data_IF_766900437567
#
_entry.id   IF_766900437567
#
_cell.length_a   1.000
_cell.length_b   1.000
_cell.length_c   1.000
_cell.angle_alpha   90.00
_cell.angle_beta   90.00
_cell.angle_gamma   90.00
#
_symmetry.space_group_name_H-M   'P 1'
#
loop_
_entity.id
_entity.type
_entity.pdbx_description
1 polymer ?
#
# COMPACT_ATOMS: atom_id res chain seq x y z
N UNK A 1 1.10 6.51 -27.73
CA UNK A 1 0.83 6.99 -26.15
C UNK A 1 0.94 7.90 -25.27
N UNK A 2 0.78 8.89 -25.15
CA UNK A 2 1.59 10.08 -24.23
C UNK A 2 1.11 9.41 -22.67
N UNK A 3 1.18 9.11 -22.34
CA UNK A 3 1.24 8.60 -20.59
C UNK A 3 1.12 9.77 -19.86
N UNK A 4 1.57 10.55 -19.93
CA UNK A 4 1.87 11.60 -18.94
C UNK A 4 0.77 12.61 -19.52
N UNK A 5 0.27 13.05 -20.51
CA UNK A 5 -0.83 13.63 -21.01
C UNK A 5 -2.26 13.39 -21.01
N UNK A 6 -2.11 11.64 -20.65
CA UNK A 6 -3.24 10.85 -21.06
C UNK A 6 -4.09 11.02 -22.45
N UNK A 7 -2.61 11.25 -23.09
CA UNK A 7 -2.98 11.31 -24.88
C UNK A 7 -3.37 10.27 -25.70
N UNK A 8 -3.50 9.65 -26.39
CA UNK A 8 -3.14 8.90 -27.80
C UNK A 8 -3.62 9.25 -29.11
N UNK A 9 -2.68 8.72 -30.03
CA UNK A 9 -2.66 8.83 -31.50
C UNK A 9 -2.57 7.61 -32.04
N UNK A 10 -3.38 7.28 -32.86
CA UNK A 10 -2.59 6.41 -33.97
C UNK A 10 -2.85 6.52 -35.25
N UNK A 11 -1.44 6.27 -35.55
CA UNK A 11 -0.90 7.27 -36.79
C UNK A 11 -1.17 5.79 -38.36
N UNK A 12 -2.24 4.52 -37.95
CA UNK A 12 -3.01 3.94 -39.14
C UNK A 12 -4.46 4.71 -39.13
N UNK A 13 -4.90 4.93 -38.51
CA UNK A 13 -6.36 5.43 -38.98
C UNK A 13 -6.75 6.80 -38.35
N UNK A 14 -5.35 7.96 -37.76
CA UNK A 14 -5.37 9.25 -37.99
C UNK A 14 -6.16 9.59 -36.96
N UNK A 15 -6.47 8.49 -35.87
CA UNK A 15 -7.61 8.79 -34.50
C UNK A 15 -6.81 9.08 -33.57
N UNK A 16 -6.92 10.15 -32.68
CA UNK A 16 -6.69 10.73 -31.48
C UNK A 16 -7.60 10.96 -30.34
N UNK A 17 -7.08 11.48 -29.26
CA UNK A 17 -7.97 11.68 -27.93
C UNK A 17 -7.59 11.06 -26.86
N UNK A 18 -8.30 12.12 -25.83
CA UNK A 18 -8.14 11.32 -24.30
C UNK A 18 -8.61 10.07 -24.31
N UNK A 19 -8.51 9.76 -23.35
CA UNK A 19 -8.94 8.21 -22.56
C UNK A 19 -10.26 7.97 -22.55
N UNK A 20 -11.03 8.65 -22.98
CA UNK A 20 -12.63 8.74 -22.78
C UNK A 20 -12.97 8.44 -24.53
N UNK A 21 -12.00 9.12 -25.70
CA UNK A 21 -12.27 8.70 -27.33
C UNK A 21 -11.34 7.98 -27.05
N UNK A 22 -10.62 6.90 -26.24
CA UNK A 22 -10.20 5.56 -26.34
C UNK A 22 -11.13 4.50 -26.39
N UNK A 23 -11.91 4.92 -25.47
CA UNK A 23 -12.83 3.88 -24.92
C UNK A 23 -13.91 3.84 -25.84
N UNK A 24 -14.24 4.98 -26.23
CA UNK A 24 -15.58 5.18 -27.37
C UNK A 24 -15.10 4.54 -28.70
N UNK A 25 -13.68 4.40 -29.07
CA UNK A 25 -13.09 4.04 -30.18
C UNK A 25 -12.89 2.18 -29.97
N UNK A 26 -12.65 2.14 -29.01
CA UNK A 26 -11.82 0.97 -29.35
C UNK A 26 -13.12 -0.11 -28.44
N UNK A 27 -14.01 -0.12 -27.33
CA UNK A 27 -15.81 -0.38 -27.51
C UNK A 27 -16.52 0.29 -28.32
N UNK A 28 -16.38 0.43 -29.61
CA UNK A 28 -17.69 1.02 -30.54
C UNK A 28 -18.47 1.56 -29.71
N UNK A 29 -18.63 2.42 -28.43
CA UNK A 29 -19.61 2.64 -27.49
C UNK A 29 -19.73 4.30 -27.58
N UNK A 30 -20.82 4.90 -27.33
CA UNK A 30 -21.28 6.19 -27.02
C UNK A 30 -20.59 7.12 -26.16
N UNK A 31 -19.77 8.23 -25.72
CA UNK A 31 -19.52 8.91 -24.77
C UNK A 31 -20.31 8.45 -23.36
N UNK A 32 -21.64 8.41 -23.28
CA UNK A 32 -22.07 8.08 -21.77
C UNK A 32 -21.74 6.85 -21.63
N UNK A 33 -21.38 5.28 -22.43
CA UNK A 33 -21.17 3.78 -22.02
C UNK A 33 -19.77 4.00 -22.13
N UNK A 34 -18.82 5.12 -22.75
CA UNK A 34 -17.63 4.86 -22.51
C UNK A 34 -17.20 5.30 -21.17
N UNK A 35 -17.87 6.10 -20.70
CA UNK A 35 -17.87 6.79 -19.35
C UNK A 35 -18.48 5.75 -18.27
N UNK A 36 -19.72 4.99 -18.20
CA UNK A 36 -19.69 3.94 -17.64
C UNK A 36 -18.70 3.00 -17.76
N UNK A 37 -18.14 2.46 -18.59
CA UNK A 37 -17.00 1.33 -18.99
C UNK A 37 -15.91 2.10 -18.32
N UNK A 38 -15.22 3.43 -18.57
CA UNK A 38 -13.71 3.84 -17.35
C UNK A 38 -14.61 3.95 -15.67
N UNK A 39 -15.68 4.12 -15.73
CA UNK A 39 -16.04 3.92 -14.43
C UNK A 39 -15.52 2.57 -13.59
N UNK A 40 -16.19 2.02 -14.68
CA UNK A 40 -15.67 0.28 -14.38
C UNK A 40 -14.23 -0.39 -14.00
N UNK A 41 -13.49 0.82 -15.47
CA UNK A 41 -12.14 0.53 -15.01
C UNK A 41 -11.75 0.98 -13.73
N UNK A 42 -11.93 2.55 -13.18
CA UNK A 42 -11.61 2.72 -12.23
C UNK A 42 -12.18 2.47 -11.34
N UNK A 43 -12.94 1.38 -11.33
CA UNK A 43 -14.10 0.85 -10.44
C UNK A 43 -13.07 -0.71 -10.20
N UNK A 44 -11.80 -0.82 -9.85
CA UNK A 44 -11.24 -2.05 -8.99
C UNK A 44 -11.50 -1.33 -7.31
N UNK A 45 -11.68 -0.13 -7.45
CA UNK A 45 -12.46 0.41 -5.33
C UNK A 45 -13.32 -0.12 -5.41
N UNK A 46 -14.52 -0.29 -6.00
CA UNK A 46 -15.69 -0.93 -5.43
C UNK A 46 -15.43 -2.40 -4.80
N UNK A 47 -14.92 -3.08 -5.95
CA UNK A 47 -14.30 -4.61 -6.10
C UNK A 47 -13.19 -4.57 -4.92
N UNK A 48 -12.49 -4.14 -5.02
CA UNK A 48 -11.27 -3.74 -3.62
C UNK A 48 -11.96 -4.29 -2.72
N UNK A 49 -12.71 -2.74 -2.47
CA UNK A 49 -13.59 -2.75 -1.23
C UNK A 49 -14.38 -4.13 -0.29
N UNK A 50 -14.93 -4.59 -1.44
CA UNK A 50 -15.57 -6.00 -1.12
C UNK A 50 -14.41 -7.08 -0.57
N UNK A 51 -13.74 -7.19 -1.22
CA UNK A 51 -12.49 -8.33 -1.25
C UNK A 51 -11.75 -8.21 0.09
N UNK A 52 -11.66 -6.33 0.30
CA UNK A 52 -11.30 -6.13 2.00
C UNK A 52 -12.18 -6.43 2.88
N UNK A 53 -13.57 -6.28 2.89
CA UNK A 53 -14.45 -7.20 3.69
C UNK A 53 -14.69 -7.92 3.88
N UNK A 54 -14.87 -9.10 2.98
CA UNK A 54 -14.79 -10.16 3.08
C UNK A 54 -13.12 -11.11 3.62
N UNK A 55 -11.94 -10.58 3.32
CA UNK A 55 -10.89 -10.64 3.95
C UNK A 55 -10.89 -10.41 5.88
N UNK A 56 -11.59 -9.05 5.89
CA UNK A 56 -11.52 -8.97 7.26
C UNK A 56 -12.26 -10.04 8.17
N UNK A 57 -13.70 -10.33 7.51
CA UNK A 57 -14.39 -11.10 8.12
C UNK A 57 -13.51 -12.82 8.17
N UNK A 58 -12.40 -13.27 7.31
CA UNK A 58 -11.63 -14.55 7.31
C UNK A 58 -10.89 -14.08 8.18
N UNK A 59 -10.06 -12.80 8.39
CA UNK A 59 -8.97 -12.78 9.58
C UNK A 59 -9.76 -12.99 11.03
N UNK A 60 -11.22 -12.97 11.39
CA UNK A 60 -11.87 -13.30 12.60
C UNK A 60 -11.79 -15.11 12.72
N UNK A 61 -11.84 -15.82 11.52
CA UNK A 61 -12.26 -17.06 11.36
C UNK A 61 -11.10 -17.85 11.53
N UNK A 62 -9.92 -17.47 11.75
CA UNK A 62 -8.38 -18.16 11.21
C UNK A 62 -7.76 -17.93 12.40
N UNK A 63 -7.22 -18.54 13.91
CA UNK A 63 -6.56 -18.49 14.77
C UNK A 63 -4.64 -18.42 13.95
N UNK A 64 -4.46 -19.04 13.31
CA UNK A 64 -3.17 -18.49 12.83
C UNK A 64 -3.08 -17.49 12.00
N UNK A 65 -4.05 -16.69 11.76
CA UNK A 65 -3.78 -15.28 11.21
C UNK A 65 -3.56 -14.16 12.07
N UNK A 66 -4.56 -14.51 13.44
CA UNK A 66 -4.12 -13.64 14.49
C UNK A 66 -3.23 -13.81 15.23
N UNK A 67 -2.36 -15.14 15.44
CA UNK A 67 -1.34 -15.42 16.10
C UNK A 67 -0.70 -15.21 15.46
N UNK A 68 -0.29 -14.72 14.05
CA UNK A 68 0.94 -13.70 13.61
C UNK A 68 1.14 -13.00 13.17
N UNK A 69 -0.28 -11.73 13.41
CA UNK A 69 -0.50 -10.46 13.80
C UNK A 69 0.33 -10.37 15.49
N UNK A 70 0.21 -11.28 15.97
CA UNK A 70 0.38 -10.81 17.69
C UNK A 70 1.79 -11.25 17.49
N UNK A 71 2.85 -11.99 17.01
CA UNK A 71 4.28 -12.30 16.79
C UNK A 71 4.60 -11.09 15.78
N UNK A 72 3.45 -10.34 15.21
CA UNK A 72 3.88 -9.11 14.60
C UNK A 72 4.16 -7.88 15.39
N UNK A 73 3.55 -8.20 16.27
CA UNK A 73 3.42 -7.04 17.74
C UNK A 73 2.04 -6.76 17.83
N UNK A 74 0.94 -6.71 16.79
CA UNK A 74 -0.46 -6.03 16.37
C UNK A 74 -1.16 -7.26 17.39
N UNK A 75 -1.36 -6.39 18.23
CA UNK A 75 -2.25 -6.70 19.45
C UNK A 75 -3.60 -5.93 19.28
N UNK A 76 -3.49 -4.84 19.22
CA UNK A 76 -4.96 -3.73 19.51
C UNK A 76 -5.82 -3.59 17.96
N UNK A 77 -6.87 -4.88 17.94
CA UNK A 77 -8.29 -4.35 17.63
C UNK A 77 -8.71 -3.43 16.79
N UNK A 78 -8.53 -2.44 17.72
CA UNK A 78 -8.96 -1.28 17.05
C UNK A 78 -8.06 -0.72 15.99
N UNK A 79 -6.62 -0.87 15.95
CA UNK A 79 -5.80 -0.62 15.10
C UNK A 79 -5.81 -1.65 13.77
N UNK A 80 -5.99 -3.15 14.09
CA UNK A 80 -6.37 -3.93 13.15
C UNK A 80 -7.80 -3.55 12.22
N UNK A 81 -8.50 -3.15 12.64
CA UNK A 81 -10.00 -2.80 12.13
C UNK A 81 -9.73 -1.15 11.65
N UNK A 82 -9.25 -0.37 11.80
CA UNK A 82 -8.85 0.82 11.27
C UNK A 82 -8.15 0.51 10.14
N UNK A 83 -7.41 -0.35 10.44
CA UNK A 83 -6.29 -0.32 9.30
C UNK A 83 -6.76 -1.39 8.00
N UNK A 84 -7.99 -1.93 8.54
CA UNK A 84 -8.52 -2.74 7.19
C UNK A 84 -8.06 -4.18 7.36
N UNK A 85 -7.13 -4.20 7.84
CA UNK A 85 -6.60 -5.65 8.20
C UNK A 85 -7.45 -6.91 7.86
N UNK A 86 -7.04 -7.84 6.70
CA UNK A 86 -7.85 -9.15 6.54
C UNK A 86 -6.43 -10.11 6.45
N UNK A 87 -7.30 -11.14 6.46
CA UNK A 87 -6.65 -12.72 5.85
C UNK A 87 -7.44 -13.44 4.93
N UNK A 88 -6.44 -13.54 3.74
CA UNK A 88 -6.56 -14.74 2.63
C UNK A 88 -6.43 -15.63 2.95
N UNK A 89 -7.21 -16.66 3.20
CA UNK A 89 -6.78 -18.22 3.42
C UNK A 89 -6.40 -19.03 1.93
N UNK A 90 -7.20 -18.41 1.14
CA UNK A 90 -7.35 -18.95 -0.58
C UNK A 90 -7.55 -20.11 -0.44
N UNK A 91 -8.53 -20.47 -1.68
CA UNK A 91 -9.89 -21.30 -1.97
C UNK A 91 -11.01 -21.06 -1.89
N UNK A 92 -11.15 -19.59 -1.49
CA UNK A 92 -12.59 -19.09 -1.26
C UNK A 92 -13.22 -17.64 -1.50
N UNK A 93 -12.45 -17.35 -2.11
CA UNK A 93 -13.08 -15.65 -2.74
C UNK A 93 -13.19 -15.88 -4.23
N UNK A 94 -12.69 -16.21 -5.18
CA UNK A 94 -13.70 -16.92 -6.45
C UNK A 94 -14.89 -17.33 -6.08
N UNK A 95 -14.86 -18.47 -5.49
CA UNK A 95 -16.61 -18.36 -5.46
C UNK A 95 -17.60 -17.56 -4.84
N UNK A 96 -16.56 -17.14 -3.93
CA UNK A 96 -17.71 -15.86 -2.89
C UNK A 96 -17.98 -14.82 -4.06
N UNK A 97 -17.02 -14.34 -4.55
CA UNK A 97 -17.26 -13.55 -5.96
C UNK A 97 -17.93 -13.57 -7.01
N UNK A 98 -18.00 -15.00 -7.07
CA UNK A 98 -18.73 -15.53 -8.51
C UNK A 98 -20.07 -15.61 -7.67
N UNK A 99 -20.73 -16.09 -6.79
CA UNK A 99 -21.89 -15.50 -5.84
C UNK A 99 -22.48 -14.64 -5.91
N UNK A 100 -21.36 -13.23 -6.06
CA UNK A 100 -22.13 -11.68 -6.00
C UNK A 100 -22.10 -11.51 -7.42
N UNK A 101 -21.67 -12.13 -8.47
CA UNK A 101 -22.49 -12.17 -9.77
C UNK A 101 -21.04 -11.12 -10.89
N UNK A 102 -19.52 -11.34 -9.97
CA UNK A 102 -18.66 -10.85 -10.78
C UNK A 102 -18.21 -11.95 -11.67
N UNK A 103 -17.84 -11.68 -13.10
CA UNK A 103 -17.30 -12.33 -14.09
C UNK A 103 -16.01 -12.88 -13.75
N UNK A 104 -15.49 -14.22 -13.97
CA UNK A 104 -14.02 -14.99 -14.05
C UNK A 104 -13.43 -14.05 -14.29
N UNK A 105 -13.57 -13.24 -15.98
CA UNK A 105 -12.88 -12.33 -16.59
C UNK A 105 -12.24 -10.88 -16.05
N UNK A 106 -13.13 -10.57 -15.46
CA UNK A 106 -13.45 -9.13 -14.64
C UNK A 106 -11.89 -9.81 -13.16
N UNK A 107 -12.71 -10.62 -12.59
CA UNK A 107 -11.76 -11.37 -11.48
C UNK A 107 -10.38 -11.47 -12.01
N UNK A 108 -9.58 -12.22 -12.90
CA UNK A 108 -8.57 -12.60 -13.73
C UNK A 108 -7.95 -11.00 -13.95
N UNK A 109 -8.76 -10.30 -14.94
CA UNK A 109 -8.18 -8.75 -15.04
C UNK A 109 -7.66 -7.98 -13.65
N UNK A 110 -8.61 -8.06 -12.47
CA UNK A 110 -8.33 -7.56 -11.40
C UNK A 110 -7.05 -8.25 -10.85
N UNK A 111 -6.59 -8.99 -11.06
CA UNK A 111 -5.34 -9.89 -10.47
C UNK A 111 -5.86 -10.82 -9.64
N UNK A 112 -7.06 -10.89 -8.99
CA UNK A 112 -7.72 -11.29 -7.64
C UNK A 112 -7.99 -13.04 -8.04
N UNK A 113 -7.85 -13.54 -9.39
CA UNK A 113 -7.32 -14.51 -9.22
C UNK A 113 -6.53 -15.03 -10.79
N UNK A 114 -6.29 -16.10 -10.53
CA UNK A 114 -4.98 -16.52 -11.45
C UNK A 114 -5.27 -17.06 -12.63
N UNK A 115 -4.60 -17.42 -13.71
CA UNK A 115 -4.69 -17.89 -14.92
C UNK A 115 -5.14 -19.23 -14.68
N UNK A 116 -4.96 -20.06 -13.84
CA UNK A 116 -5.42 -20.87 -14.11
C UNK A 116 -6.88 -21.14 -12.72
N UNK A 117 -7.59 -20.25 -12.62
CA UNK A 117 -8.50 -20.20 -11.84
C UNK A 117 -8.51 -20.46 -10.22
N UNK A 118 -7.30 -20.03 -9.53
CA UNK A 118 -6.79 -19.83 -8.43
C UNK A 118 -6.91 -18.73 -7.75
N UNK A 119 -7.47 -18.37 -6.46
CA UNK A 119 -7.19 -17.15 -5.68
C UNK A 119 -5.68 -16.52 -5.64
N UNK A 120 -5.45 -15.69 -5.87
CA UNK A 120 -4.34 -14.38 -6.40
C UNK A 120 -3.37 -14.13 -5.04
N UNK A 121 -4.27 -14.53 -3.79
CA UNK A 121 -3.46 -14.37 -2.12
C UNK A 121 -4.17 -15.92 -1.94
N UNK A 122 -3.42 -16.55 -0.95
CA UNK A 122 -3.05 -17.78 -0.42
C UNK A 122 -2.14 -17.26 0.93
N UNK A 123 -2.78 -18.00 1.93
CA UNK A 123 -2.26 -17.43 3.47
C UNK A 123 -1.66 -16.43 3.90
N UNK A 124 -2.44 -15.49 3.53
CA UNK A 124 -1.61 -13.98 3.66
C UNK A 124 -2.54 -12.89 4.46
N UNK A 125 -1.64 -12.79 5.22
CA UNK A 125 -2.39 -11.03 6.02
C UNK A 125 -2.75 -10.18 4.36
N UNK A 126 -3.58 -9.19 4.92
CA UNK A 126 -3.90 -8.30 4.15
C UNK A 126 -4.46 -7.10 4.23
N UNK A 127 -3.54 -6.05 3.70
CA UNK A 127 -4.05 -4.65 3.92
C UNK A 127 -4.33 -4.25 2.45
N UNK A 128 -5.29 -3.16 2.68
CA UNK A 128 -6.03 -2.44 1.37
C UNK A 128 -5.35 -1.46 1.50
N UNK A 129 -4.79 -0.97 -0.06
CA UNK A 129 -4.38 0.05 -0.93
C UNK A 129 -5.44 1.02 -1.25
N UNK A 130 -4.87 2.19 -1.31
CA UNK A 130 -5.62 3.00 -1.95
C UNK A 130 -6.56 2.77 -3.56
N UNK A 131 -5.67 1.57 -4.20
CA UNK A 131 -5.46 1.30 -5.77
C UNK A 131 -5.63 -0.52 -5.69
N UNK A 132 -4.96 -1.33 -4.76
CA UNK A 132 -4.48 -1.99 -4.79
C UNK A 132 -4.58 -3.31 -3.50
N UNK A 133 -4.56 -3.87 -3.23
CA UNK A 133 -4.15 -4.76 -2.28
C UNK A 133 -2.49 -5.46 -2.11
N UNK A 134 -1.36 -5.18 -0.55
CA UNK A 134 -0.54 -5.97 -0.47
C UNK A 134 -1.32 -7.23 0.42
N UNK A 135 -0.15 -8.16 0.39
CA UNK A 135 -0.43 -9.24 0.82
C UNK A 135 0.97 -10.02 1.62
N UNK A 136 1.04 -9.92 2.66
CA UNK A 136 1.70 -10.48 3.34
C UNK A 136 1.93 -12.29 3.86
N UNK A 137 3.09 -13.20 3.34
CA UNK A 137 2.69 -14.29 3.94
C UNK A 137 2.83 -14.83 5.09
N UNK A 138 2.14 -15.62 5.47
CA UNK A 138 2.79 -16.45 6.98
C UNK A 138 3.58 -17.47 6.54
N UNK A 139 4.07 -17.70 5.54
CA UNK A 139 4.92 -18.99 5.19
C UNK A 139 5.80 -18.22 4.99
N UNK A 140 7.21 -18.79 5.25
CA UNK A 140 8.65 -18.09 4.91
C UNK A 140 9.33 -18.83 3.32
N UNK A 141 8.21 -19.86 2.77
CA UNK A 141 8.36 -20.95 1.96
C UNK A 141 7.82 -20.02 0.48
N UNK A 142 7.00 -19.05 0.85
CA UNK A 142 6.35 -18.31 -0.27
C UNK A 142 6.57 -16.80 -0.48
N UNK A 143 6.91 -16.52 -1.18
CA UNK A 143 7.64 -14.72 -1.55
C UNK A 143 6.36 -14.21 -0.48
N UNK A 144 7.53 -13.28 0.72
CA UNK A 144 7.04 -12.59 1.80
C UNK A 144 6.08 -11.76 1.14
N UNK A 145 6.20 -10.80 -0.10
CA UNK A 145 5.45 -9.31 -0.24
C UNK A 145 4.86 -10.25 -1.59
N UNK A 146 3.44 -9.61 -1.68
CA UNK A 146 2.52 -9.73 -2.77
C UNK A 146 2.13 -8.84 -3.22
N UNK A 147 1.63 -7.94 -4.15
CA UNK A 147 0.92 -7.03 -4.30
C UNK A 147 -0.43 -7.62 -5.73
N UNK A 148 -1.45 -7.18 -5.84
CA UNK A 148 -2.19 -7.16 -7.18
C UNK A 148 -1.03 -6.97 -8.33
N UNK A 149 -1.35 -7.40 -9.90
CA UNK A 149 -1.06 -6.09 -10.59
C UNK A 149 -1.27 -4.69 -10.83
N UNK A 150 -0.58 -4.01 -11.21
CA UNK A 150 -0.89 -2.96 -11.63
C UNK A 150 0.24 -2.27 -10.59
N UNK A 151 -0.27 -0.39 -10.15
CA UNK A 151 0.41 0.55 -9.09
C UNK A 151 0.28 0.27 -8.05
N UNK A 152 1.39 0.08 -7.07
CA UNK A 152 1.38 0.23 -5.81
C UNK A 152 0.57 1.24 -4.83
N UNK A 153 0.20 2.36 -6.08
CA UNK A 153 -0.76 3.89 -5.45
C UNK A 153 0.59 4.57 -4.53
N UNK A 154 -0.46 5.74 -4.16
CA UNK A 154 0.60 6.49 -3.44
C UNK A 154 1.07 6.11 -2.07
N UNK A 155 1.41 6.85 -0.98
CA UNK A 155 1.55 6.48 0.20
C UNK A 155 0.24 5.93 1.24
N UNK A 156 0.83 4.97 1.89
CA UNK A 156 -0.57 4.37 2.51
C UNK A 156 -0.99 5.66 3.71
N UNK A 157 -2.34 5.46 3.56
CA UNK A 157 -3.13 6.61 4.24
C UNK A 157 -3.33 7.67 4.26
N UNK A 158 -2.66 8.03 2.99
CA UNK A 158 -1.89 9.57 2.80
C UNK A 158 -3.31 10.87 3.15
N UNK A 159 -4.26 10.79 2.69
CA UNK A 159 -5.33 11.10 3.03
C UNK A 159 -5.71 11.49 4.73
N UNK A 160 -5.34 10.67 5.14
CA UNK A 160 -5.26 11.18 6.83
C UNK A 160 -4.07 11.70 6.91
N UNK A 161 -3.09 10.99 6.43
CA UNK A 161 -1.47 11.92 6.97
C UNK A 161 -0.90 13.16 6.42
N UNK A 162 -1.16 13.72 5.35
CA UNK A 162 -1.25 14.90 4.48
C UNK A 162 -1.49 16.40 5.29
N UNK A 163 -1.99 15.99 6.55
CA UNK A 163 -2.49 17.00 7.48
C UNK A 163 -1.62 17.67 8.71
N UNK A 164 -0.68 16.66 8.75
CA UNK A 164 0.41 16.60 9.79
C UNK A 164 1.26 17.60 9.12
N UNK A 165 1.87 18.97 9.93
CA UNK A 165 2.91 19.25 9.27
C UNK A 165 4.34 18.31 9.84
N UNK A 166 4.51 16.96 10.26
CA UNK A 166 5.56 16.08 10.83
C UNK A 166 5.00 14.94 10.21
N UNK A 167 5.66 14.12 9.50
CA UNK A 167 5.02 13.03 8.94
C UNK A 167 6.51 11.71 9.51
N UNK A 168 5.99 10.56 9.63
CA UNK A 168 7.18 9.40 9.92
C UNK A 168 6.64 8.61 8.52
N UNK A 169 8.05 8.42 8.00
CA UNK A 169 7.96 7.69 6.64
C UNK A 169 8.30 6.19 6.86
N UNK A 170 7.59 5.32 6.93
CA UNK A 170 8.49 4.15 7.31
C UNK A 170 8.12 2.95 5.86
N UNK A 171 8.76 1.92 5.49
CA UNK A 171 9.18 0.98 4.80
C UNK A 171 8.05 0.00 4.49
N UNK A 172 7.63 0.08 5.73
CA UNK A 172 6.60 -1.41 6.04
C UNK A 172 5.21 -1.32 6.38
N UNK A 173 4.23 -1.77 6.03
CA UNK A 173 3.12 -1.70 6.16
C UNK A 173 3.02 -2.55 8.13
N UNK A 174 3.81 -3.22 8.53
CA UNK A 174 3.84 -3.37 9.94
C UNK A 174 4.28 -2.65 10.43
N UNK A 175 5.73 -1.63 10.17
CA UNK A 175 6.37 -1.28 10.94
C UNK A 175 4.80 0.33 11.13
N UNK A 176 4.54 1.16 10.29
CA UNK A 176 3.56 1.65 10.04
C UNK A 176 2.55 0.94 11.39
N UNK A 177 1.46 0.11 11.68
CA UNK A 177 0.65 -0.52 12.06
C UNK A 177 1.62 -0.82 13.45
N UNK A 178 2.25 -0.90 14.03
CA UNK A 178 2.97 -1.05 15.15
C UNK A 178 3.19 0.77 15.44
N UNK A 179 3.30 1.70 14.91
CA UNK A 179 3.41 2.91 14.99
C UNK A 179 2.02 3.25 15.39
N UNK A 180 1.15 3.56 15.00
CA UNK A 180 -0.33 3.38 14.96
C UNK A 180 -0.96 2.89 16.01
N UNK A 181 -0.39 1.65 16.23
CA UNK A 181 -1.10 1.34 17.76
C UNK A 181 -0.41 1.93 18.78
N UNK A 182 1.19 2.50 18.47
CA UNK A 182 1.70 3.27 19.56
C UNK A 182 1.49 4.56 20.25
N UNK A 183 0.26 5.03 19.23
CA UNK A 183 -0.36 6.45 19.02
C UNK A 183 0.34 7.08 18.07
N UNK A 184 1.21 7.22 17.15
CA UNK A 184 1.88 7.75 16.54
C UNK A 184 0.77 7.87 14.64
N UNK A 185 -0.26 8.76 14.74
CA UNK A 185 -1.09 8.94 13.80
C UNK A 185 -0.39 9.63 12.34
N UNK A 186 0.54 10.24 12.89
CA UNK A 186 0.94 11.18 11.23
C UNK A 186 2.40 10.08 10.90
N UNK A 187 1.77 8.67 10.51
CA UNK A 187 3.46 8.01 10.02
C UNK A 187 2.17 7.08 8.92
N UNK A 188 3.24 7.23 7.41
CA UNK A 188 2.79 6.21 6.97
C UNK A 188 3.96 5.76 6.28
N UNK A 189 3.80 4.71 4.91
CA UNK A 189 4.65 4.30 4.73
C UNK A 189 4.46 3.79 3.21
N UNK A 190 5.77 3.69 2.70
CA UNK A 190 6.23 3.82 0.99
C UNK A 190 6.22 2.51 0.59
N UNK A 191 6.08 1.40 1.38
CA UNK A 191 5.73 0.43 0.50
C UNK A 191 7.37 -0.53 -0.09
N UNK A 192 8.26 -0.21 0.79
CA UNK A 192 9.59 -0.70 0.25
C UNK A 192 10.58 0.45 0.30
N UNK A 193 11.88 0.89 -0.09
CA UNK A 193 12.81 1.46 -0.09
C UNK A 193 13.02 2.96 -0.94
N UNK A 194 11.97 2.79 -1.53
CA UNK A 194 12.16 3.24 -2.95
C UNK A 194 10.48 4.07 -3.26
N UNK A 195 10.84 5.32 -3.38
CA UNK A 195 9.42 6.25 -3.33
C UNK A 195 8.69 6.30 -5.03
N UNK A 196 8.06 5.82 -5.46
CA UNK A 196 7.34 5.98 -6.94
C UNK A 196 7.09 7.63 -7.31
N UNK A 197 6.89 8.02 -8.37
CA UNK A 197 7.12 9.62 -8.15
C UNK A 197 5.63 9.97 -8.31
N UNK A 198 4.43 9.07 -7.51
CA UNK A 198 3.51 10.20 -6.73
C UNK A 198 3.46 10.02 -5.18
N UNK A 199 4.05 8.96 -4.49
CA UNK A 199 4.88 8.95 -3.10
C UNK A 199 5.75 10.66 -2.88
N UNK A 200 6.34 10.19 -4.20
CA UNK A 200 7.43 11.64 -3.92
C UNK A 200 6.87 12.67 -3.83
N UNK A 201 5.87 13.25 -4.89
CA UNK A 201 4.93 14.26 -5.06
C UNK A 201 4.36 14.74 -3.74
N UNK A 202 3.56 13.50 -2.95
CA UNK A 202 2.59 13.72 -1.93
C UNK A 202 3.57 13.92 -0.89
N UNK A 203 4.73 13.87 -0.71
CA UNK A 203 5.69 14.28 0.31
C UNK A 203 5.69 15.99 -0.28
N UNK A 204 6.12 16.02 -0.86
CA UNK A 204 6.24 17.87 -1.36
C UNK A 204 5.48 18.42 -1.64
N UNK A 205 4.40 18.10 -1.30
CA UNK A 205 2.71 18.88 -1.81
C UNK A 205 2.64 19.68 -0.70
N UNK A 206 3.00 19.65 0.60
CA UNK A 206 3.40 21.06 1.26
C UNK A 206 4.59 21.07 2.00
N UNK A 207 4.38 21.98 2.81
CA UNK A 207 5.48 22.43 3.53
C UNK A 207 5.61 21.31 4.81
N UNK A 208 6.78 20.44 5.25
CA UNK A 208 7.28 19.56 6.20
C UNK A 208 8.09 19.24 6.30
N UNK A 209 8.25 18.51 7.70
CA UNK A 209 8.83 17.66 8.42
C UNK A 209 8.98 16.21 7.88
N UNK A 210 9.73 15.29 7.60
CA UNK A 210 9.19 14.01 7.10
C UNK A 210 10.49 13.33 8.20
N UNK A 211 10.21 12.80 8.58
CA UNK A 211 10.96 11.77 9.73
C UNK A 211 11.10 10.07 9.01
N UNK A 212 12.34 9.65 8.43
CA UNK A 212 12.42 8.72 7.71
C UNK A 212 13.33 7.54 8.64
N UNK A 213 12.12 6.29 9.41
CA UNK A 213 12.43 5.83 10.07
C UNK A 213 12.70 4.69 9.41
N UNK A 214 13.78 4.13 8.60
CA UNK A 214 14.23 2.82 7.73
C UNK A 214 14.66 1.87 8.84
N UNK A 215 14.98 0.68 7.89
CA UNK A 215 15.41 -0.47 8.75
C UNK A 215 17.28 -0.22 8.74
N UNK A 216 17.47 -0.70 9.88
CA UNK A 216 18.66 -0.07 10.32
C UNK A 216 19.36 -1.54 10.15
N UNK A 217 19.06 -2.26 9.06
CA UNK A 217 20.10 -3.36 8.67
C UNK A 217 21.58 -3.60 8.67
N UNK A 218 22.43 -4.47 8.80
CA UNK A 218 23.85 -4.15 8.65
C UNK A 218 24.55 -4.29 7.33
N UNK A 219 23.28 -4.66 6.22
CA UNK A 219 23.73 -3.86 4.75
C UNK A 219 23.56 -2.68 4.32
N UNK A 220 22.82 -1.48 5.28
CA UNK A 220 22.58 -0.07 5.48
C UNK A 220 21.73 0.13 3.99
N UNK A 221 20.99 -0.75 3.85
CA UNK A 221 20.37 -0.31 3.01
C UNK A 221 19.21 0.73 2.69
N UNK A 222 18.36 0.61 3.86
CA UNK A 222 17.34 1.00 4.39
C UNK A 222 18.27 2.50 4.80
N UNK A 223 19.13 2.65 5.40
CA UNK A 223 19.80 3.65 5.75
C UNK A 223 20.67 4.99 4.39
N UNK A 224 21.04 4.31 3.54
CA UNK A 224 21.37 4.28 2.29
C UNK A 224 20.33 5.32 1.37
N UNK A 225 19.19 4.37 2.05
CA UNK A 225 17.49 4.64 1.23
C UNK A 225 17.63 6.18 1.76
N UNK A 226 17.40 6.57 2.69
CA UNK A 226 17.08 7.36 4.08
C UNK A 226 17.90 8.47 3.50
N UNK A 227 19.42 8.49 3.61
CA UNK A 227 20.49 9.24 3.25
C UNK A 227 20.22 10.24 1.64
N UNK A 228 19.66 8.81 0.81
CA UNK A 228 19.63 9.80 -0.74
C UNK A 228 18.20 9.89 -0.85
N UNK A 229 17.07 9.95 -0.05
CA UNK A 229 15.72 10.40 0.01
C UNK A 229 15.51 11.71 0.71
N UNK A 230 16.31 11.92 1.84
CA UNK A 230 16.63 13.07 2.44
C UNK A 230 17.40 14.45 1.32
N UNK A 231 18.19 13.92 0.75
CA UNK A 231 18.83 15.04 -0.33
C UNK A 231 17.87 15.31 -1.10
N UNK A 232 16.87 14.38 -1.34
CA UNK A 232 16.16 14.49 -2.80
C UNK A 232 15.02 15.69 -2.31
N UNK A 233 14.69 15.32 -1.18
CA UNK A 233 13.12 15.88 0.00
C UNK A 233 14.15 17.55 -0.63
N UNK A 234 15.20 17.45 0.63
CA UNK A 234 15.62 18.62 0.55
C UNK A 234 15.52 20.24 -0.62
N UNK A 235 15.65 19.29 -1.70
CA UNK A 235 16.24 19.80 -3.10
C UNK A 235 14.54 20.32 -3.35
N UNK A 236 13.68 20.30 -2.87
CA UNK A 236 12.05 20.27 -3.29
C UNK A 236 11.61 21.20 -1.69
N UNK A 237 12.86 21.93 -0.65
CA UNK A 237 12.72 22.41 0.25
C UNK A 237 11.30 21.98 1.19
N UNK A 238 11.33 20.25 1.32
CA UNK A 238 10.85 19.78 2.71
C UNK A 238 12.00 19.03 3.46
N UNK A 239 12.11 19.73 4.60
CA UNK A 239 12.88 19.28 5.83
C UNK A 239 12.58 17.22 6.15
N UNK A 240 13.60 17.22 6.08
CA UNK A 240 14.19 15.58 6.45
C UNK A 240 14.97 15.10 7.20
N UNK A 241 14.57 13.99 8.48
CA UNK A 241 15.33 14.17 9.29
C UNK A 241 15.34 12.66 9.35
N UNK A 242 16.42 11.81 9.73
CA UNK A 242 16.75 10.61 9.76
C UNK A 242 16.77 10.06 11.10
N UNK A 243 15.58 8.76 11.55
CA UNK A 243 15.56 8.66 12.64
C UNK A 243 16.67 7.30 12.69
N UNK A 244 17.79 7.04 13.75
CA UNK A 244 18.76 6.07 13.89
C UNK A 244 17.76 4.79 15.01
N UNK A 245 17.17 4.14 14.52
CA UNK A 245 16.93 2.92 15.21
C UNK A 245 18.11 2.14 15.78
N UNK A 246 18.09 1.05 16.81
CA UNK A 246 18.99 0.43 17.07
C UNK A 246 19.66 -0.65 16.18
N UNK A 247 20.32 -1.14 15.45
CA UNK A 247 21.35 -1.64 14.92
C UNK A 247 20.21 -3.05 14.84
N UNK A 248 20.57 -3.27 13.84
CA UNK A 248 19.31 -4.50 13.02
C UNK A 248 18.03 -4.36 13.25
N UNK A 249 17.35 -3.25 13.63
CA UNK A 249 16.23 -2.63 13.90
C UNK A 249 15.34 -2.19 12.69
N UNK A 250 14.35 -2.47 12.37
CA UNK A 250 12.98 -1.91 12.04
C UNK A 250 11.77 -1.48 13.06
N UNK A 251 11.16 -0.47 12.84
CA UNK A 251 10.55 0.08 13.87
C UNK A 251 9.28 -1.05 14.17
N UNK A 252 8.82 -1.90 13.56
CA UNK A 252 8.03 -3.44 14.03
C UNK A 252 9.08 -3.79 14.87
N UNK A 253 10.22 -4.39 14.59
CA UNK A 253 11.17 -4.93 15.24
C UNK A 253 11.19 -4.46 16.73
N UNK A 254 11.49 -3.06 16.68
CA UNK A 254 11.51 -2.17 18.07
C UNK A 254 10.55 -2.31 19.02
N UNK A 255 9.64 -1.92 18.78
CA UNK A 255 8.49 -2.15 19.54
C UNK A 255 7.77 -3.88 20.00
N UNK A 256 8.17 -4.83 19.05
CA UNK A 256 8.22 -6.42 19.37
C UNK A 256 9.59 -7.21 20.64
N UNK A 257 10.09 -6.32 20.35
CA UNK A 257 11.33 -6.51 20.97
C UNK A 257 11.22 -5.71 22.71
N UNK A 258 10.11 -5.08 23.13
CA UNK A 258 10.11 -4.45 24.15
C UNK A 258 10.09 -2.41 24.30
N UNK A 259 10.12 -2.39 22.76
CA UNK A 259 10.44 -0.87 23.08
C UNK A 259 9.08 -0.25 22.44
N UNK A 260 9.03 0.97 23.46
CA UNK A 260 7.37 1.87 23.38
C UNK A 260 7.56 3.45 22.94
N UNK A 261 6.50 4.01 22.97
CA UNK A 261 6.22 5.16 22.55
C UNK A 261 7.10 6.22 22.53
N UNK A 262 7.23 6.12 24.12
CA UNK A 262 8.04 7.26 24.60
C UNK A 262 9.54 7.06 24.38
N UNK A 263 10.14 5.99 24.42
CA UNK A 263 11.02 5.56 23.43
C UNK A 263 11.45 5.99 22.40
N UNK A 264 10.51 5.88 21.32
CA UNK A 264 10.04 5.78 20.08
C UNK A 264 10.48 7.49 19.71
N UNK A 265 9.52 8.41 20.73
CA UNK A 265 9.68 9.48 20.81
C UNK A 265 10.73 10.34 20.63
N UNK A 266 12.01 10.17 21.39
CA UNK A 266 13.33 10.18 21.97
C UNK A 266 13.66 9.81 20.80
N UNK A 267 13.75 9.14 19.99
CA UNK A 267 14.62 8.87 18.68
C UNK A 267 14.28 9.87 17.49
N UNK A 268 12.82 10.36 17.74
CA UNK A 268 12.51 11.40 16.38
C UNK A 268 12.95 12.95 16.93
N UNK A 269 12.94 12.90 18.13
CA UNK A 269 13.38 14.45 18.38
C UNK A 269 15.43 14.51 18.63
N UNK A 270 15.77 13.38 18.85
CA UNK A 270 17.44 13.04 18.52
C UNK A 270 17.38 12.80 16.78
N UNK A 271 16.58 12.47 15.91
CA UNK A 271 16.80 12.84 14.45
C UNK A 271 17.38 14.12 13.99
N UNK A 272 18.37 13.69 13.20
CA UNK A 272 19.37 14.04 12.52
C UNK A 272 19.35 14.70 11.02
N UNK A 273 19.31 15.52 10.38
CA UNK A 273 19.32 15.69 8.46
C UNK A 273 20.36 14.97 8.38
#
# INVERSE_FOLDING_TARGET
MDTNKGLFYCYGCGRGGDVIRFAEFYHQVKFSQAIGLLRQWRGAGPLLNEVSRFYRVQLHRHSEAVAYLYQRGMRSWATIELMRIGYAPGGCLRGWLTQLGHSLPALHHAGLVTSLGYDAFVRRIVFPLEENLYGRSLSAAAAPHRFLPGAKGGLYAWTQVRQYPEVILVEGLFDCAVLWQAGFHNVTCSLGTHLNTRQFRQLCDAPRTVYLAFDSDENRSGQNAAQWMSRRLWAQGVTARRVQLPAGHDPNRFFVEGGDAHQFQRLLEAARP
#
